data_IF_635220487733
#
_entry.id   IF_635220487733
#
_cell.length_a   1.000
_cell.length_b   1.000
_cell.length_c   1.000
_cell.angle_alpha   90.00
_cell.angle_beta   90.00
_cell.angle_gamma   90.00
#
_symmetry.space_group_name_H-M   'P 1'
#
loop_
_entity.id
_entity.type
_entity.pdbx_description
1 polymer ?
#
# COMPACT_ATOMS: atom_id res chain seq x y z
N UNK A 1 12.84 -42.68 -62.04
CA UNK A 1 12.15 -41.50 -61.12
C UNK A 1 12.52 -41.77 -59.87
N UNK A 2 13.31 -41.05 -59.36
CA UNK A 2 13.38 -41.18 -57.68
C UNK A 2 12.18 -40.82 -56.51
N UNK A 3 11.52 -41.95 -55.91
CA UNK A 3 10.91 -41.99 -54.69
C UNK A 3 11.85 -40.79 -53.67
N UNK A 4 11.30 -39.86 -53.42
CA UNK A 4 11.32 -38.79 -52.05
C UNK A 4 11.09 -39.94 -50.84
N UNK A 5 12.37 -39.76 -49.83
CA UNK A 5 12.16 -40.17 -48.55
C UNK A 5 12.58 -38.98 -47.60
N UNK A 6 11.37 -38.52 -47.24
CA UNK A 6 11.42 -37.42 -45.91
C UNK A 6 11.94 -38.10 -44.87
N UNK A 7 12.96 -37.58 -44.04
CA UNK A 7 13.47 -37.86 -42.59
C UNK A 7 14.60 -37.18 -42.78
N UNK A 8 14.87 -36.23 -41.34
CA UNK A 8 14.27 -36.20 -40.31
C UNK A 8 14.37 -34.66 -40.08
N UNK A 9 13.19 -33.53 -39.64
CA UNK A 9 13.34 -32.08 -39.17
C UNK A 9 13.68 -32.25 -37.65
N UNK A 10 14.79 -32.28 -37.01
CA UNK A 10 15.19 -32.45 -35.96
C UNK A 10 14.56 -31.25 -35.32
N UNK A 11 13.58 -30.82 -34.89
CA UNK A 11 12.65 -29.81 -34.19
C UNK A 11 13.05 -29.90 -32.56
N UNK A 12 14.13 -29.03 -32.53
CA UNK A 12 14.90 -28.48 -30.75
C UNK A 12 14.18 -27.48 -30.30
N UNK A 13 12.39 -27.76 -29.65
CA UNK A 13 11.67 -27.39 -29.44
C UNK A 13 12.78 -26.37 -28.30
N UNK A 14 13.28 -26.05 -28.02
CA UNK A 14 13.90 -25.24 -26.55
C UNK A 14 13.07 -24.43 -26.03
N UNK A 15 12.64 -24.60 -24.97
CA UNK A 15 11.25 -24.65 -23.74
C UNK A 15 12.19 -23.42 -22.96
N UNK A 16 11.82 -22.38 -23.79
CA UNK A 16 12.00 -20.85 -23.17
C UNK A 16 10.25 -20.68 -22.23
N UNK A 17 10.85 -21.46 -20.77
CA UNK A 17 9.73 -20.80 -20.00
C UNK A 17 9.74 -19.52 -19.70
N UNK A 18 9.17 -18.71 -19.79
CA UNK A 18 8.89 -17.53 -19.53
C UNK A 18 8.84 -17.44 -17.72
N UNK A 19 10.51 -16.84 -17.35
CA UNK A 19 10.44 -16.65 -16.29
C UNK A 19 9.30 -15.82 -15.70
N UNK A 20 7.94 -15.34 -15.23
CA UNK A 20 7.11 -14.24 -14.89
C UNK A 20 7.41 -13.73 -14.02
N UNK A 21 7.90 -12.85 -14.01
CA UNK A 21 8.37 -11.93 -12.88
C UNK A 21 7.46 -10.72 -12.50
N UNK A 22 6.54 -11.88 -11.52
CA UNK A 22 5.01 -11.13 -10.56
C UNK A 22 5.49 -9.34 -10.71
N UNK A 23 5.79 -8.28 -11.04
CA UNK A 23 5.87 -7.27 -10.38
C UNK A 23 5.11 -6.83 -9.29
N UNK A 24 5.48 -6.32 -7.99
CA UNK A 24 4.32 -6.12 -7.21
C UNK A 24 3.52 -4.80 -7.88
N UNK A 25 2.54 -4.60 -7.43
CA UNK A 25 2.42 -3.27 -7.44
C UNK A 25 2.54 -1.98 -6.38
N UNK A 26 3.70 -1.15 -6.24
CA UNK A 26 4.05 -0.26 -5.01
C UNK A 26 3.53 0.64 -5.55
N UNK A 27 2.53 1.22 -4.19
CA UNK A 27 2.60 3.01 -4.85
C UNK A 27 3.30 3.65 -3.91
N UNK A 28 3.42 4.85 -4.64
CA UNK A 28 4.79 5.51 -3.69
C UNK A 28 3.79 6.77 -3.09
N UNK A 29 3.76 7.32 -1.70
CA UNK A 29 3.38 8.64 -1.53
C UNK A 29 4.44 9.10 -0.89
N UNK A 30 4.70 10.32 -1.71
CA UNK A 30 5.99 11.48 -1.29
C UNK A 30 5.17 12.44 0.07
N UNK A 31 6.24 12.88 0.70
CA UNK A 31 5.91 13.95 1.49
C UNK A 31 5.74 15.77 0.94
N UNK A 32 4.98 16.89 1.08
CA UNK A 32 5.61 17.56 0.40
C UNK A 32 6.92 18.18 -0.48
N UNK A 33 7.73 18.22 0.74
CA UNK A 33 9.14 18.26 0.03
C UNK A 33 10.06 17.26 -0.33
N UNK A 34 9.18 16.11 -1.31
CA UNK A 34 9.65 14.70 -1.27
C UNK A 34 10.80 13.80 -0.52
N UNK A 35 10.98 14.30 0.57
CA UNK A 35 12.42 14.00 1.20
C UNK A 35 12.13 12.45 2.04
N UNK A 36 10.50 12.34 2.31
CA UNK A 36 9.76 11.12 3.12
C UNK A 36 8.73 10.41 1.90
N UNK A 37 9.15 9.33 1.78
CA UNK A 37 8.64 8.58 0.53
C UNK A 37 8.10 7.43 1.22
N UNK A 38 6.76 7.01 1.40
CA UNK A 38 6.00 5.81 1.88
C UNK A 38 5.43 4.77 0.52
N UNK A 39 6.54 3.40 0.33
CA UNK A 39 6.13 2.64 -0.39
C UNK A 39 5.18 1.56 0.26
N UNK A 40 3.76 1.81 -0.76
CA UNK A 40 2.74 0.90 -0.06
C UNK A 40 2.56 -0.53 -1.37
N UNK A 41 2.69 -1.28 -0.58
CA UNK A 41 2.51 -2.81 -0.96
C UNK A 41 1.57 -3.83 -0.94
N UNK A 42 0.63 -4.08 -1.95
CA UNK A 42 -0.58 -4.73 -1.81
C UNK A 42 -0.10 -6.42 -2.27
N UNK A 43 0.36 -7.34 -1.06
CA UNK A 43 0.56 -8.25 -1.21
C UNK A 43 -0.47 -9.38 -0.80
N UNK A 44 0.25 -10.29 0.13
CA UNK A 44 -1.13 -11.10 0.67
C UNK A 44 -1.46 -9.91 1.80
N UNK A 45 -0.55 -9.61 2.39
CA UNK A 45 -1.17 -8.34 3.36
C UNK A 45 -0.29 -6.93 3.24
N UNK A 46 -0.97 -6.32 3.69
CA UNK A 46 -0.75 -4.82 2.88
C UNK A 46 1.02 -4.38 3.72
N UNK A 47 1.94 -4.29 3.13
CA UNK A 47 2.79 -3.65 3.40
C UNK A 47 3.49 -2.50 3.41
N UNK A 48 4.02 -1.65 3.83
CA UNK A 48 4.70 -0.51 3.77
C UNK A 48 6.27 -0.38 3.85
N UNK A 49 6.67 0.47 3.46
CA UNK A 49 8.15 0.68 3.55
C UNK A 49 8.64 2.27 3.50
N UNK A 50 9.28 3.09 4.67
CA UNK A 50 9.71 4.56 4.92
C UNK A 50 10.84 4.59 4.09
N UNK A 51 10.95 5.61 3.41
CA UNK A 51 12.60 6.07 3.34
C UNK A 51 12.68 7.40 3.72
N UNK A 52 13.26 7.67 4.05
CA UNK A 52 14.08 9.51 4.21
C UNK A 52 15.16 9.79 3.43
N UNK A 53 15.50 10.93 2.19
CA UNK A 53 16.67 11.30 1.33
C UNK A 53 16.90 10.10 0.74
N UNK A 54 15.98 9.22 0.35
CA UNK A 54 16.66 8.02 -0.48
C UNK A 54 16.78 7.09 1.10
N UNK A 55 17.37 6.93 1.81
CA UNK A 55 17.12 5.88 2.96
C UNK A 55 16.20 5.53 3.26
N UNK A 56 16.69 3.83 3.44
CA UNK A 56 15.65 3.24 4.16
C UNK A 56 15.18 3.76 5.70
N UNK A 57 14.40 4.35 6.44
CA UNK A 57 14.21 4.38 7.41
C UNK A 57 13.82 2.95 8.41
N UNK A 58 12.45 2.87 7.81
CA UNK A 58 11.15 1.30 8.46
C UNK A 58 11.26 1.13 6.93
N UNK A 59 11.92 -0.44 7.38
CA UNK A 59 11.76 -1.52 6.33
C UNK A 59 10.45 -2.57 6.31
N UNK A 60 10.04 -3.50 5.00
CA UNK A 60 8.45 -3.87 4.67
C UNK A 60 8.76 -4.20 5.91
N UNK A 61 7.09 -3.69 6.63
CA UNK A 61 6.32 -3.72 7.72
C UNK A 61 5.20 -3.99 7.38
N UNK A 62 4.35 -5.15 7.72
CA UNK A 62 3.17 -5.84 7.38
C UNK A 62 2.18 -4.56 8.60
N UNK A 63 0.68 -4.28 7.89
CA UNK A 63 -0.14 -3.65 8.65
C UNK A 63 -1.46 -4.64 8.30
N UNK A 64 -1.74 -5.10 9.33
CA UNK A 64 -3.57 -5.31 9.38
C UNK A 64 -4.45 -5.42 10.62
N UNK A 65 -5.16 -5.30 10.63
CA UNK A 65 -6.15 -5.21 11.75
C UNK A 65 -7.22 -6.58 12.23
N UNK A 66 -6.94 -6.92 12.87
CA UNK A 66 -8.05 -8.43 13.42
C UNK A 66 -9.24 -8.02 13.83
N UNK A 67 -10.33 -7.95 13.22
CA UNK A 67 -11.99 -7.59 14.36
C UNK A 67 -12.39 -8.76 14.42
N UNK A 68 -13.83 -8.98 15.17
CA UNK A 68 -15.10 -9.51 15.76
C UNK A 68 -14.68 -11.21 15.36
N UNK A 69 -15.24 -12.03 14.19
CA UNK A 69 -14.98 -13.33 14.47
C UNK A 69 -13.77 -13.49 13.53
N UNK A 70 -12.52 -13.43 13.55
CA UNK A 70 -11.38 -13.60 12.42
C UNK A 70 -11.27 -12.78 11.40
N UNK A 71 -12.08 -11.39 11.47
CA UNK A 71 -12.14 -10.62 10.05
C UNK A 71 -10.73 -10.40 9.88
N UNK A 72 -10.01 -10.26 8.93
CA UNK A 72 -8.72 -9.33 8.84
C UNK A 72 -8.73 -8.22 7.81
N UNK A 73 -8.39 -7.26 8.46
CA UNK A 73 -8.63 -5.75 7.43
C UNK A 73 -7.07 -5.90 6.80
N UNK A 74 -7.04 -5.92 5.78
CA UNK A 74 -5.42 -5.74 5.17
C UNK A 74 -4.75 -7.29 4.43
N UNK A 75 -6.08 -8.39 4.89
CA UNK A 75 -5.36 -9.41 4.24
C UNK A 75 -6.13 -9.71 2.58
N UNK A 76 -5.35 -9.90 1.63
CA UNK A 76 -5.42 -10.29 0.29
C UNK A 76 -6.20 -9.13 -0.25
N UNK A 77 -5.58 -7.90 -0.27
CA UNK A 77 -6.36 -6.70 -0.03
C UNK A 77 -6.89 -6.66 -1.49
N UNK A 78 -8.49 -6.50 -1.85
CA UNK A 78 -8.58 -6.00 -3.12
C UNK A 78 -9.37 -4.78 -3.22
N UNK A 79 -8.22 -3.72 -4.11
CA UNK A 79 -8.67 -2.45 -4.01
C UNK A 79 -10.06 -2.05 -4.90
N UNK A 80 -10.59 -1.22 -4.20
CA UNK A 80 -11.80 -1.08 -5.23
C UNK A 80 -11.67 0.82 -5.75
N UNK A 81 -11.28 1.58 -4.68
CA UNK A 81 -11.05 2.66 -5.34
C UNK A 81 -9.77 3.49 -4.56
N UNK A 82 -8.80 3.84 -5.09
CA UNK A 82 -7.74 5.05 -4.75
C UNK A 82 -7.99 6.50 -5.09
N UNK A 83 -7.96 7.43 -3.58
CA UNK A 83 -8.71 8.76 -4.13
C UNK A 83 -6.69 9.64 -3.16
N UNK A 84 -6.50 9.87 -3.86
CA UNK A 84 -5.15 11.22 -3.37
C UNK A 84 -5.63 12.29 -3.28
N UNK A 85 -4.69 13.18 -2.12
CA UNK A 85 -4.97 14.70 -2.01
C UNK A 85 -3.94 15.57 -1.35
N UNK A 86 -3.81 16.68 -1.57
CA UNK A 86 -2.76 17.36 -0.98
C UNK A 86 -3.70 18.40 -0.34
N UNK A 87 -3.02 18.36 1.54
CA UNK A 87 -4.15 19.23 2.56
C UNK A 87 -2.93 20.33 2.35
N UNK A 88 -3.17 21.40 2.75
CA UNK A 88 -2.38 22.82 3.15
C UNK A 88 -3.26 23.36 3.72
N UNK A 89 -3.47 23.88 5.22
CA UNK A 89 -4.33 24.17 5.98
C UNK A 89 -3.63 24.69 7.46
N UNK A 90 -4.32 25.53 8.11
CA UNK A 90 -3.75 25.78 9.08
C UNK A 90 -4.65 25.13 10.19
N UNK A 91 -4.62 24.72 11.45
CA UNK A 91 -5.43 23.84 12.35
C UNK A 91 -5.02 25.16 13.43
N UNK A 92 -6.01 25.65 14.30
CA UNK A 92 -6.24 26.47 14.93
C UNK A 92 -7.00 25.75 16.43
N UNK A 93 -6.27 25.31 17.03
CA UNK A 93 -6.76 24.87 18.59
C UNK A 93 -7.83 25.71 19.42
N UNK A 94 -8.86 25.12 20.02
CA UNK A 94 -10.01 26.36 20.73
C UNK A 94 -8.86 26.29 22.03
N UNK A 95 -8.29 25.50 23.13
CA UNK A 95 -7.44 25.60 23.67
C UNK A 95 -5.69 25.74 22.92
N UNK A 96 -5.08 26.67 23.31
CA UNK A 96 -3.79 26.18 22.82
C UNK A 96 -3.11 25.67 23.48
N UNK A 97 -1.71 24.86 23.34
CA UNK A 97 -0.77 24.24 24.50
C UNK A 97 0.22 25.26 23.48
N UNK A 98 1.16 24.43 22.98
CA UNK A 98 2.38 24.92 22.70
C UNK A 98 2.46 25.99 21.30
N UNK A 99 1.62 25.52 20.45
CA UNK A 99 1.28 26.50 19.20
C UNK A 99 -0.31 26.64 18.86
N UNK A 100 -0.44 28.16 19.11
CA UNK A 100 -1.67 28.51 18.60
C UNK A 100 -2.29 28.25 17.44
N UNK A 101 -1.05 27.97 16.15
CA UNK A 101 -1.51 28.00 14.89
C UNK A 101 -0.48 26.46 14.67
N UNK A 102 -1.24 25.33 14.04
CA UNK A 102 -0.64 23.72 13.68
C UNK A 102 -1.30 24.15 12.17
N UNK A 103 0.74 24.06 11.80
CA UNK A 103 0.16 23.73 10.22
C UNK A 103 0.28 22.77 9.56
N UNK A 104 -1.00 22.58 9.06
CA UNK A 104 -1.58 20.88 8.71
C UNK A 104 -1.24 21.06 7.00
N UNK A 105 0.12 20.21 6.60
CA UNK A 105 0.38 20.29 5.33
C UNK A 105 0.94 18.61 4.93
N UNK A 106 0.45 18.26 4.55
CA UNK A 106 0.87 16.79 3.57
C UNK A 106 -0.01 16.35 2.27
N UNK A 107 0.91 15.06 2.17
CA UNK A 107 -0.27 14.13 1.02
C UNK A 107 -0.50 13.22 1.52
N UNK A 108 -1.78 12.72 1.31
CA UNK A 108 -3.07 11.91 1.26
C UNK A 108 -2.99 10.63 0.17
N UNK A 109 -3.14 9.57 0.45
CA UNK A 109 -3.86 8.63 0.39
C UNK A 109 -4.49 7.64 0.37
N UNK A 110 -5.81 7.83 0.30
CA UNK A 110 -6.83 6.56 1.03
C UNK A 110 -7.32 5.35 -0.21
N UNK A 111 -7.10 4.21 0.51
CA UNK A 111 -7.39 2.97 -0.29
C UNK A 111 -8.50 2.36 0.20
N UNK A 112 -10.30 2.59 -1.02
CA UNK A 112 -11.13 1.46 -0.13
C UNK A 112 -10.89 0.18 -1.13
N UNK A 113 -11.32 -0.76 0.10
CA UNK A 113 -10.82 -2.21 -0.09
C UNK A 113 -12.33 -2.50 -0.28
N UNK A 114 -12.72 -4.01 -1.29
CA UNK A 114 -13.99 -4.55 -1.58
C UNK A 114 -14.54 -4.93 0.11
N UNK A 115 -13.74 -5.30 1.01
CA UNK A 115 -13.61 -5.82 2.13
C UNK A 115 -14.47 -4.90 3.24
N UNK A 116 -15.37 -3.67 2.53
CA UNK A 116 -15.96 -2.93 3.62
C UNK A 116 -15.11 -1.86 4.49
N UNK A 117 -13.79 -2.05 4.27
CA UNK A 117 -12.76 -1.18 5.01
C UNK A 117 -11.94 -0.19 3.86
N UNK A 118 -10.89 0.64 4.74
CA UNK A 118 -10.07 1.78 3.83
C UNK A 118 -8.94 1.99 4.65
N UNK A 119 -8.25 2.00 3.93
CA UNK A 119 -6.70 2.74 4.55
C UNK A 119 -6.35 3.48 4.21
N UNK A 120 -6.11 4.65 5.15
CA UNK A 120 -5.76 6.28 4.38
C UNK A 120 -4.11 6.33 4.99
N UNK A 121 -3.19 6.44 4.17
CA UNK A 121 -1.89 7.22 4.56
C UNK A 121 -1.63 8.44 4.47
N UNK A 122 -0.93 9.26 5.39
CA UNK A 122 -0.15 10.76 4.96
C UNK A 122 0.99 10.51 5.27
N UNK A 123 1.73 11.73 4.35
CA UNK A 123 2.94 12.04 4.57
C UNK A 123 3.27 13.20 4.61
N UNK A 124 3.71 13.45 6.09
CA UNK A 124 4.04 15.02 6.21
C UNK A 124 5.91 15.14 6.12
N UNK A 125 6.10 16.65 5.76
CA UNK A 125 7.89 16.78 5.88
C UNK A 125 7.96 16.00 6.64
N UNK A 126 7.97 15.61 7.91
CA UNK A 126 8.46 15.05 9.28
C UNK A 126 7.98 13.89 10.03
N UNK A 127 7.04 13.03 9.29
CA UNK A 127 6.21 11.84 9.46
C UNK A 127 5.25 11.26 8.24
N UNK A 128 4.73 10.36 8.73
CA UNK A 128 4.18 8.90 8.36
C UNK A 128 3.17 8.86 9.38
N UNK A 129 1.70 8.57 9.10
CA UNK A 129 0.97 8.52 9.27
C UNK A 129 -0.55 7.69 8.71
N UNK A 130 -1.15 6.92 9.43
CA UNK A 130 -1.88 5.82 8.72
C UNK A 130 -3.09 5.81 9.75
N UNK A 131 -4.25 5.11 8.90
CA UNK A 131 -5.52 4.74 9.89
C UNK A 131 -6.47 3.66 9.13
N UNK A 132 -6.69 2.73 9.62
CA UNK A 132 -7.87 1.96 9.08
C UNK A 132 -9.27 2.67 9.61
N UNK A 133 -10.00 2.67 8.61
CA UNK A 133 -11.53 2.65 8.50
C UNK A 133 -12.21 2.32 7.83
N UNK A 134 -13.80 1.51 8.83
CA UNK A 134 -14.52 0.30 7.98
C UNK A 134 -15.45 1.15 8.51
N UNK A 135 -16.37 -0.08 7.33
CA UNK A 135 -17.80 0.28 6.95
C UNK A 135 -18.92 -0.55 7.41
N UNK A 136 -18.17 -1.55 8.75
CA UNK A 136 -18.97 -2.84 8.98
C UNK A 136 -20.12 -1.99 10.07
N UNK A 137 -21.67 -2.71 9.66
CA UNK A 137 -22.57 -1.64 10.73
C UNK A 137 -23.06 -2.43 11.93
N UNK A 138 -22.28 -3.39 12.23
CA UNK A 138 -22.18 -3.87 13.50
C UNK A 138 -21.09 -3.42 14.71
N UNK A 139 -21.47 -4.33 16.31
CA UNK A 139 -20.31 -3.71 17.00
C UNK A 139 -18.92 -4.49 16.08
N UNK A 140 -17.75 -3.29 16.38
CA UNK A 140 -16.76 -3.86 15.96
C UNK A 140 -15.58 -4.03 17.64
N UNK A 141 -15.34 -5.56 17.81
CA UNK A 141 -13.97 -5.50 18.52
C UNK A 141 -12.89 -5.93 18.14
N UNK A 142 -11.87 -5.25 18.42
CA UNK A 142 -10.65 -5.06 17.59
C UNK A 142 -9.77 -6.36 18.67
N UNK A 143 -9.14 -7.54 18.32
CA UNK A 143 -8.95 -8.89 18.58
C UNK A 143 -6.91 -8.19 18.53
N UNK A 144 -6.30 -7.76 17.78
CA UNK A 144 -5.34 -8.15 17.61
C UNK A 144 -5.46 -6.42 16.31
N UNK A 145 -3.87 -6.35 16.33
CA UNK A 145 -3.11 -5.13 15.30
C UNK A 145 -1.43 -5.80 14.98
N UNK A 146 -1.32 -5.31 13.82
CA UNK A 146 0.10 -6.09 13.23
C UNK A 146 0.57 -4.93 12.92
N UNK A 147 1.80 -4.64 13.45
CA UNK A 147 2.58 -3.27 12.46
C UNK A 147 4.20 -4.39 12.35
#
# INVERSE_FOLDING_TARGET
MKKIIKSKFWFIFLMFLPIVLQSQVVFDLKSPNEKIITHIRFSKIIEFKILYDSVSIVDYSKISLNINDGIILGENPRIKKKVTNTINQNVMPVIPEKNKVIPDFYNEVKFLFKGKYALTFRAYDNGVAWRFETSHKNDIKVNSEQL
#
